data_IF_527679453631
#
_entry.id   IF_527679453631
#
_cell.length_a   1.000
_cell.length_b   1.000
_cell.length_c   1.000
_cell.angle_alpha   90.00
_cell.angle_beta   90.00
_cell.angle_gamma   90.00
#
_symmetry.space_group_name_H-M   'P 1'
#
loop_
_entity.id
_entity.type
_entity.pdbx_description
1 polymer ?
#
# COMPACT_ATOMS: atom_id res chain seq x y z
N UNK A 1 -5.68 11.83 6.33
CA UNK A 1 -6.04 10.56 5.64
C UNK A 1 -4.67 9.62 5.90
N UNK A 2 -5.82 8.41 5.54
CA UNK A 2 -5.72 6.77 5.73
C UNK A 2 -4.48 6.58 4.57
N UNK A 3 -3.50 5.39 4.22
CA UNK A 3 -3.24 4.98 3.57
C UNK A 3 -3.41 4.17 3.28
N UNK A 4 -4.72 3.71 2.79
CA UNK A 4 -5.79 3.26 2.02
C UNK A 4 -5.21 2.76 0.23
N UNK A 5 -4.63 2.08 0.40
CA UNK A 5 -4.00 2.04 -1.00
C UNK A 5 -2.86 0.91 -1.67
N UNK A 6 -2.12 0.46 -0.39
CA UNK A 6 -1.26 -0.40 -0.37
C UNK A 6 -1.35 -2.16 -0.88
N UNK A 7 -2.60 -2.09 -0.69
CA UNK A 7 -2.97 -3.19 -1.08
C UNK A 7 -4.04 -3.53 -1.90
N UNK A 8 -4.49 -2.55 -2.21
CA UNK A 8 -6.07 -2.31 -3.57
C UNK A 8 -5.07 -3.42 -4.52
N UNK A 9 -6.05 -4.61 -5.15
CA UNK A 9 -6.06 -4.75 -6.69
C UNK A 9 -7.12 -4.17 -7.18
N UNK A 10 -6.82 -3.92 -8.60
CA UNK A 10 -7.78 -3.62 -9.78
C UNK A 10 -9.11 -4.26 -9.83
N UNK A 11 -9.89 -3.17 -9.67
CA UNK A 11 -11.30 -3.53 -9.51
C UNK A 11 -12.38 -3.79 -10.36
N UNK A 12 -11.51 -3.35 -11.92
CA UNK A 12 -11.98 -3.73 -13.03
C UNK A 12 -11.80 -5.30 -13.25
N UNK A 13 -10.68 -6.28 -13.16
CA UNK A 13 -10.69 -7.74 -13.27
C UNK A 13 -11.55 -8.04 -11.83
N UNK A 14 -11.68 -7.43 -10.67
CA UNK A 14 -12.08 -8.24 -9.67
C UNK A 14 -13.56 -6.99 -9.03
N UNK A 15 -14.57 -7.47 -8.89
CA UNK A 15 -15.69 -6.43 -8.46
C UNK A 15 -15.85 -6.85 -6.53
N UNK A 16 -14.91 -5.96 -6.45
CA UNK A 16 -15.07 -6.05 -4.74
C UNK A 16 -14.52 -4.88 -4.59
N UNK A 17 -14.96 -4.33 -2.59
CA UNK A 17 -15.10 -3.28 -2.06
C UNK A 17 -13.83 -2.89 -2.06
N UNK A 18 -12.90 -3.60 -1.47
CA UNK A 18 -11.35 -3.02 -1.46
C UNK A 18 -10.76 -2.41 -2.64
N UNK A 19 -10.98 -3.08 -3.79
CA UNK A 19 -10.24 -3.02 -4.93
C UNK A 19 -10.27 -1.37 -5.50
N UNK A 20 -9.21 -0.81 -6.35
CA UNK A 20 -9.27 0.44 -6.70
C UNK A 20 -10.26 0.31 -7.93
N UNK A 21 -11.49 1.21 -8.08
CA UNK A 21 -12.31 0.93 -9.21
C UNK A 21 -11.77 1.89 -10.33
N UNK A 22 -12.22 1.68 -11.49
CA UNK A 22 -11.93 1.77 -12.91
C UNK A 22 -11.31 3.25 -12.83
N UNK A 23 -12.66 4.33 -12.26
CA UNK A 23 -12.50 5.60 -12.36
C UNK A 23 -11.72 6.50 -11.30
N UNK A 24 -10.51 5.31 -10.52
CA UNK A 24 -9.63 5.49 -9.47
C UNK A 24 -8.12 5.41 -9.94
N UNK A 25 -8.08 4.50 -10.55
CA UNK A 25 -7.79 3.84 -11.31
C UNK A 25 -6.70 4.64 -12.80
N UNK A 26 -7.80 5.08 -13.27
CA UNK A 26 -7.90 6.15 -14.56
C UNK A 26 -7.56 7.68 -13.74
N UNK A 27 -8.21 7.75 -12.60
CA UNK A 27 -7.71 8.87 -12.08
C UNK A 27 -5.79 8.87 -11.61
N UNK A 28 -4.75 7.48 -12.42
CA UNK A 28 -4.02 7.64 -12.42
C UNK A 28 -3.72 8.05 -13.76
N UNK A 29 -4.19 7.62 -15.07
CA UNK A 29 -3.94 7.61 -16.47
C UNK A 29 -2.91 9.05 -16.88
N UNK A 30 -4.04 9.51 -17.57
CA UNK A 30 -4.33 11.13 -18.49
C UNK A 30 -5.43 11.93 -17.94
N UNK A 31 -6.77 11.49 -17.02
CA UNK A 31 -6.86 10.17 -15.75
C UNK A 31 -8.55 10.30 -16.01
N UNK A 32 -8.35 9.04 -16.91
CA UNK A 32 -9.85 8.56 -17.14
C UNK A 32 -9.68 7.04 -18.02
N UNK A 33 -10.98 6.19 -18.00
CA UNK A 33 -11.98 5.33 -17.47
C UNK A 33 -11.92 3.48 -18.13
N UNK A 34 -12.26 2.73 -16.91
CA UNK A 34 -13.37 1.44 -17.45
C UNK A 34 -13.13 -0.05 -18.41
N UNK A 35 -12.98 -0.86 -17.99
CA UNK A 35 -13.95 -1.97 -17.09
C UNK A 35 -14.27 -3.32 -17.04
N UNK A 36 -14.54 -4.32 -16.15
CA UNK A 36 -15.30 -6.01 -16.05
C UNK A 36 -14.82 -6.96 -15.21
N UNK A 37 -14.94 -7.84 -14.53
CA UNK A 37 -15.93 -8.92 -14.05
C UNK A 37 -15.45 -10.36 -14.09
N UNK A 38 -15.48 -11.54 -13.52
CA UNK A 38 -15.55 -12.42 -13.34
C UNK A 38 -15.56 -13.08 -11.95
N UNK A 39 -16.32 -14.53 -11.88
CA UNK A 39 -17.11 -14.91 -10.99
C UNK A 39 -15.80 -16.00 -10.11
N UNK A 40 -15.98 -16.35 -8.86
CA UNK A 40 -15.33 -17.06 -7.77
C UNK A 40 -15.00 -18.56 -8.21
N UNK A 41 -14.13 -18.88 -8.18
CA UNK A 41 -13.38 -20.96 -7.61
C UNK A 41 -12.17 -20.57 -6.87
N UNK A 42 -11.25 -20.31 -8.01
CA UNK A 42 -9.82 -20.86 -8.69
C UNK A 42 -9.05 -19.85 -8.83
N UNK A 43 -8.95 -18.97 -8.28
CA UNK A 43 -7.75 -17.45 -8.62
C UNK A 43 -6.31 -18.09 -8.39
N UNK A 44 -5.98 -17.66 -9.73
CA UNK A 44 -3.95 -18.21 -9.76
C UNK A 44 -3.25 -17.18 -10.00
N UNK A 45 -2.22 -17.48 -10.11
CA UNK A 45 -1.30 -16.52 -10.50
C UNK A 45 -1.17 -16.04 -12.41
N UNK A 46 -1.85 -16.51 -12.85
CA UNK A 46 -2.16 -16.19 -14.50
C UNK A 46 -3.48 -14.93 -14.14
N UNK A 47 -4.11 -15.20 -13.43
CA UNK A 47 -5.14 -13.63 -13.45
C UNK A 47 -4.00 -12.63 -12.52
N UNK A 48 -3.26 -12.62 -12.00
CA UNK A 48 -2.54 -11.86 -10.95
C UNK A 48 -1.40 -11.26 -12.37
N UNK A 49 -1.11 -12.01 -13.31
CA UNK A 49 -0.21 -11.36 -14.32
C UNK A 49 -1.25 -10.71 -15.42
N UNK A 50 -2.36 -11.27 -15.45
CA UNK A 50 -3.53 -10.40 -16.58
C UNK A 50 -4.02 -9.34 -15.74
N UNK A 51 -4.36 -9.29 -14.95
CA UNK A 51 -4.52 -7.66 -13.93
C UNK A 51 -2.83 -6.85 -14.40
N UNK A 52 -1.84 -7.22 -13.89
CA UNK A 52 -0.90 -6.60 -14.05
C UNK A 52 -0.43 -5.86 -15.55
N UNK A 53 -0.66 -6.76 -16.34
CA UNK A 53 -0.57 -6.38 -18.04
C UNK A 53 -2.23 -6.03 -18.50
N UNK A 54 -2.98 -5.47 -17.78
CA UNK A 54 -4.15 -4.71 -18.14
C UNK A 54 -3.30 -3.33 -17.25
N UNK A 55 -3.30 -3.06 -16.19
CA UNK A 55 -2.70 -2.07 -15.79
C UNK A 55 -1.62 -1.61 -16.32
N UNK A 56 -0.64 -2.32 -17.02
CA UNK A 56 0.82 -2.07 -17.71
C UNK A 56 0.19 -1.26 -19.04
N UNK A 57 -0.91 -2.36 -19.80
CA UNK A 57 -1.56 -1.60 -21.19
C UNK A 57 -2.35 -0.43 -20.85
N UNK A 58 -2.94 0.01 -19.54
CA UNK A 58 -3.36 0.99 -19.59
C UNK A 58 -2.81 2.35 -18.86
N UNK A 59 -1.82 2.60 -17.78
CA UNK A 59 -1.70 3.63 -17.30
C UNK A 59 0.03 3.57 -17.54
N UNK A 60 0.88 2.37 -18.00
CA UNK A 60 1.89 2.28 -18.30
C UNK A 60 2.94 2.09 -17.14
N UNK A 61 4.19 1.05 -17.11
CA UNK A 61 5.15 0.51 -15.92
C UNK A 61 5.44 1.52 -15.20
N UNK A 62 5.50 2.90 -15.41
CA UNK A 62 5.91 3.81 -13.72
C UNK A 62 4.95 3.90 -13.32
N UNK A 63 3.55 3.54 -13.17
CA UNK A 63 2.68 3.72 -12.31
C UNK A 63 1.96 2.44 -11.57
N UNK A 64 2.96 1.33 -11.66
CA UNK A 64 2.29 -0.40 -11.35
C UNK A 64 3.74 -0.40 -10.39
N UNK A 65 2.81 -1.32 -9.20
CA UNK A 65 3.67 -2.16 -8.15
C UNK A 65 3.07 -3.40 -7.45
N UNK A 66 4.25 -4.05 -7.07
CA UNK A 66 3.26 -5.37 -6.14
C UNK A 66 3.34 -5.29 -4.77
N UNK A 67 2.21 -5.89 -4.62
CA UNK A 67 1.99 -6.07 -2.97
C UNK A 67 1.10 -7.20 -2.79
N UNK A 68 1.10 -8.16 -2.14
CA UNK A 68 0.43 -9.56 -2.16
C UNK A 68 -0.51 -9.32 -1.26
N UNK A 69 -0.42 -8.72 -0.18
CA UNK A 69 -1.13 -8.45 1.50
C UNK A 69 -1.40 -10.10 1.53
N UNK A 70 -0.36 -10.67 2.13
CA UNK A 70 -0.10 -12.01 2.58
C UNK A 70 -0.11 -11.79 4.26
N UNK A 71 -0.47 -12.95 4.64
CA UNK A 71 -1.01 -12.90 6.39
C UNK A 71 -2.63 -11.88 6.61
N UNK A 72 -2.72 -11.35 5.34
CA UNK A 72 -4.15 -10.88 5.40
C UNK A 72 -5.50 -11.67 4.82
N UNK A 73 -5.06 -13.10 4.15
CA UNK A 73 -5.82 -13.72 3.79
C UNK A 73 -5.67 -15.19 4.52
N UNK A 74 -7.01 -16.25 4.44
CA UNK A 74 -6.60 -17.42 4.77
C UNK A 74 -6.04 -18.41 3.93
N UNK A 75 -6.05 -18.07 2.84
CA UNK A 75 -5.57 -18.52 1.73
C UNK A 75 -5.15 -17.82 0.03
N UNK A 76 -3.97 -17.66 -0.59
CA UNK A 76 -3.16 -16.97 -1.60
C UNK A 76 -3.80 -17.41 -3.02
N UNK A 77 -3.66 -17.16 -3.87
CA UNK A 77 -3.91 -17.56 -4.77
C UNK A 77 -2.95 -18.90 -5.50
N UNK A 78 -3.30 -19.88 -6.45
CA UNK A 78 -2.98 -20.71 -6.87
C UNK A 78 -1.19 -20.38 -7.58
N UNK A 79 -0.36 -20.59 -7.36
CA UNK A 79 1.43 -20.52 -7.36
C UNK A 79 1.30 -19.12 -7.19
N UNK A 80 0.37 -18.43 -5.99
CA UNK A 80 0.89 -17.01 -5.10
C UNK A 80 0.88 -17.50 -3.46
N UNK A 81 1.03 -18.75 -3.14
CA UNK A 81 0.20 -18.98 -1.92
C UNK A 81 1.51 -18.37 -0.37
N UNK A 82 2.30 -17.75 -0.90
CA UNK A 82 2.96 -17.24 -0.10
C UNK A 82 4.92 -16.32 -0.73
N UNK A 83 4.85 -15.50 0.39
CA UNK A 83 6.19 -14.59 -0.08
C UNK A 83 6.84 -15.25 -0.88
N UNK A 84 7.59 -16.44 -1.13
CA UNK A 84 8.58 -17.20 -1.59
C UNK A 84 8.20 -17.10 -3.46
N UNK A 85 6.80 -16.85 -3.47
CA UNK A 85 6.41 -16.97 -5.04
C UNK A 85 6.82 -15.75 -6.11
N UNK A 86 6.96 -14.37 -5.40
CA UNK A 86 7.43 -13.10 -6.00
C UNK A 86 8.04 -13.55 -7.14
N UNK A 87 9.28 -14.31 -7.38
CA UNK A 87 10.42 -14.63 -8.34
C UNK A 87 9.65 -15.21 -9.64
N UNK A 88 8.38 -15.96 -9.21
CA UNK A 88 7.68 -16.54 -10.15
C UNK A 88 6.49 -15.92 -11.15
N UNK A 89 6.04 -15.21 -10.25
CA UNK A 89 4.98 -14.03 -10.26
C UNK A 89 5.79 -12.96 -11.72
N UNK A 90 6.88 -12.17 -11.14
CA UNK A 90 8.41 -11.60 -11.80
C UNK A 90 8.36 -12.12 -13.12
N UNK A 91 8.77 -13.56 -13.14
CA UNK A 91 9.00 -14.37 -14.40
C UNK A 91 8.25 -14.46 -14.98
N UNK A 92 6.80 -14.63 -14.82
CA UNK A 92 5.75 -14.57 -15.56
C UNK A 92 5.38 -13.21 -16.32
N UNK A 93 5.18 -12.45 -15.42
CA UNK A 93 5.02 -10.99 -16.22
C UNK A 93 6.02 -10.59 -16.89
N UNK A 94 7.40 -11.03 -16.78
CA UNK A 94 8.75 -10.49 -17.69
C UNK A 94 8.68 -11.55 -19.23
N UNK A 95 8.15 -12.71 -19.10
CA UNK A 95 8.04 -14.09 -19.86
C UNK A 95 6.62 -13.53 -21.01
N UNK A 96 5.91 -12.74 -20.55
CA UNK A 96 4.06 -12.75 -21.40
C UNK A 96 4.15 -11.00 -21.66
N UNK A 97 4.78 -10.30 -20.86
CA UNK A 97 4.90 -8.85 -21.60
C UNK A 97 6.09 -8.26 -22.28
N UNK A 98 7.37 -9.20 -22.47
CA UNK A 98 8.79 -8.39 -23.06
C UNK A 98 9.25 -7.50 -22.57
N UNK A 99 8.70 -6.98 -21.21
CA UNK A 99 9.32 -6.13 -20.30
C UNK A 99 11.01 -5.85 -20.21
N UNK A 100 11.22 -4.70 -20.50
CA UNK A 100 12.71 -4.71 -20.00
C UNK A 100 13.03 -4.68 -18.33
N UNK A 101 14.52 -4.70 -18.50
CA UNK A 101 14.90 -5.29 -16.78
C UNK A 101 14.48 -4.07 -16.12
N UNK A 102 14.37 -3.01 -16.43
CA UNK A 102 14.27 -1.03 -16.32
C UNK A 102 12.49 -1.01 -15.38
N UNK A 103 11.73 -1.64 -16.34
CA UNK A 103 10.46 -1.64 -16.41
C UNK A 103 10.11 -2.78 -15.25
N UNK A 104 10.87 -4.21 -15.26
CA UNK A 104 10.34 -4.68 -13.86
C UNK A 104 11.15 -4.32 -12.55
N UNK A 105 12.22 -3.84 -13.18
CA UNK A 105 12.64 -2.80 -11.58
C UNK A 105 11.49 -2.02 -10.90
N UNK A 106 11.03 -1.09 -12.07
CA UNK A 106 9.94 -0.01 -11.46
C UNK A 106 8.96 -0.85 -10.61
N UNK A 107 8.26 -1.84 -11.73
CA UNK A 107 7.57 -3.06 -11.07
C UNK A 107 7.38 -3.89 -9.82
N UNK A 108 8.35 -4.02 -9.61
CA UNK A 108 9.31 -4.41 -8.39
C UNK A 108 9.29 -3.61 -7.10
N UNK A 109 9.66 -2.20 -7.46
CA UNK A 109 9.59 -1.32 -6.11
C UNK A 109 10.18 0.13 -6.38
N UNK A 110 10.88 0.44 -7.44
CA UNK A 110 11.55 1.77 -8.22
C UNK A 110 10.37 2.79 -8.50
N UNK A 111 9.12 2.18 -8.38
CA UNK A 111 8.03 3.37 -8.42
C UNK A 111 7.48 3.56 -6.99
N UNK A 112 7.37 2.62 -6.06
CA UNK A 112 7.36 3.26 -5.06
C UNK A 112 8.29 4.31 -4.16
N UNK A 113 9.38 3.74 -4.26
CA UNK A 113 10.82 4.23 -3.89
C UNK A 113 10.70 6.10 -4.49
N UNK A 114 10.25 6.44 -6.03
CA UNK A 114 10.03 7.38 -6.50
C UNK A 114 9.32 8.03 -5.83
N UNK A 115 7.60 7.38 -5.28
CA UNK A 115 6.44 8.13 -4.52
C UNK A 115 6.57 8.63 -3.56
N UNK A 116 7.41 7.55 -2.58
CA UNK A 116 7.92 7.94 -1.23
C UNK A 116 9.22 9.23 -1.29
N UNK A 117 10.01 9.62 -2.34
CA UNK A 117 10.55 10.45 -2.03
C UNK A 117 10.21 11.69 -2.68
N UNK A 118 9.09 11.72 -3.37
CA UNK A 118 8.15 13.07 -3.56
C UNK A 118 7.40 13.18 -2.31
N UNK A 119 6.82 12.26 -1.44
CA UNK A 119 6.04 12.60 -0.39
C UNK A 119 7.26 12.81 0.88
N UNK A 120 8.46 12.59 1.02
CA UNK A 120 9.28 13.22 1.75
C UNK A 120 9.50 14.60 1.49
N UNK A 121 9.66 15.38 0.40
CA UNK A 121 10.23 16.25 -0.19
C UNK A 121 8.60 17.63 0.00
N UNK A 122 7.76 16.76 -0.08
CA UNK A 122 6.60 17.56 0.10
C UNK A 122 5.75 17.73 1.79
N UNK A 123 6.25 16.53 2.57
CA UNK A 123 6.88 16.64 3.97
C UNK A 123 7.69 17.57 4.55
N UNK A 124 9.06 18.22 3.92
CA UNK A 124 10.05 19.39 3.92
C UNK A 124 9.18 20.09 3.66
N UNK A 125 8.63 20.60 3.04
CA UNK A 125 7.80 22.03 2.30
C UNK A 125 6.85 22.57 3.45
N UNK A 126 5.75 21.40 3.59
CA UNK A 126 4.58 21.46 4.72
C UNK A 126 4.91 21.97 6.37
N UNK A 127 6.31 20.83 6.29
CA UNK A 127 6.56 21.67 7.93
C UNK A 127 7.51 22.84 8.11
N UNK A 128 7.39 23.82 6.88
CA UNK A 128 7.96 25.35 7.13
C UNK A 128 6.53 25.90 7.06
N UNK A 129 5.20 25.57 6.27
CA UNK A 129 4.36 26.30 5.81
C UNK A 129 3.57 26.25 6.59
N UNK A 130 2.74 24.92 6.75
CA UNK A 130 1.71 24.97 7.71
C UNK A 130 2.33 24.75 9.45
N UNK A 131 1.24 25.65 10.01
CA UNK A 131 1.63 25.50 11.13
C UNK A 131 1.60 23.61 11.68
N UNK A 132 2.55 23.55 12.96
CA UNK A 132 3.08 22.41 13.03
C UNK A 132 1.68 21.44 13.38
N UNK A 133 1.23 20.29 13.64
CA UNK A 133 0.03 19.42 13.62
C UNK A 133 -0.38 19.93 15.06
N UNK A 134 -1.72 20.30 15.30
CA UNK A 134 -2.81 20.80 16.75
C UNK A 134 -2.52 19.49 17.64
N UNK A 135 -1.61 19.35 17.71
CA UNK A 135 -1.72 18.46 19.04
C UNK A 135 -2.37 18.90 20.31
N UNK A 136 -3.75 18.85 20.30
CA UNK A 136 -4.68 19.84 21.80
C UNK A 136 -5.19 18.25 22.17
N UNK A 137 -3.72 17.98 23.17
CA UNK A 137 -4.06 17.95 24.50
C UNK A 137 -4.89 18.26 25.57
N UNK A 138 -5.96 18.39 25.77
CA UNK A 138 -7.37 18.77 26.58
C UNK A 138 -6.43 18.64 27.35
N UNK A 139 -6.09 19.17 28.80
CA UNK A 139 -5.17 19.30 30.00
C UNK A 139 -6.12 18.29 30.72
N UNK A 140 -7.33 17.52 30.13
CA UNK A 140 -7.95 16.64 31.23
C UNK A 140 -8.02 15.18 30.57
N UNK A 141 -7.41 15.46 29.59
CA UNK A 141 -6.92 13.70 28.68
C UNK A 141 -6.06 13.42 28.65
N UNK A 142 -6.13 12.29 29.23
CA UNK A 142 -4.79 11.86 30.22
C UNK A 142 -4.74 10.26 29.09
N UNK A 143 -3.40 9.86 28.35
CA UNK A 143 -3.46 8.72 27.55
C UNK A 143 -3.07 7.96 27.99
N UNK A 144 -3.77 6.86 28.50
CA UNK A 144 -2.97 5.46 29.57
C UNK A 144 -2.61 4.80 28.28
N UNK A 145 -1.30 4.03 28.28
CA UNK A 145 -0.75 3.27 27.51
C UNK A 145 -0.27 2.32 28.28
N UNK A 146 0.13 1.01 27.53
CA UNK A 146 0.63 0.12 27.94
C UNK A 146 2.32 0.32 28.24
N UNK A 147 3.05 0.04 29.37
CA UNK A 147 4.46 0.48 29.54
C UNK A 147 5.30 0.02 28.33
N UNK A 148 5.41 -1.16 27.79
CA UNK A 148 6.12 -1.52 26.50
C UNK A 148 5.91 -0.16 25.78
N UNK A 149 4.99 0.38 25.81
CA UNK A 149 4.77 1.03 24.46
C UNK A 149 6.36 2.28 24.19
N UNK A 150 6.98 2.73 25.92
CA UNK A 150 7.92 3.09 25.71
C UNK A 150 8.86 2.75 25.42
N UNK A 151 8.97 1.36 24.71
CA UNK A 151 10.24 1.00 23.71
C UNK A 151 9.67 0.72 22.17
N UNK A 152 8.41 0.96 21.78
CA UNK A 152 7.94 0.94 20.02
C UNK A 152 8.59 2.14 19.55
N UNK A 153 8.48 2.10 18.36
CA UNK A 153 8.74 2.97 17.87
C UNK A 153 7.68 4.60 17.90
N UNK A 154 8.88 5.70 17.70
CA UNK A 154 8.12 6.85 18.18
C UNK A 154 7.38 7.59 16.68
N UNK A 155 5.85 7.46 17.06
CA UNK A 155 4.69 8.24 15.92
C UNK A 155 5.03 9.27 15.98
N UNK A 156 5.93 10.07 16.16
CA UNK A 156 6.94 11.26 16.28
C UNK A 156 7.55 11.82 16.96
N UNK A 157 8.86 12.51 16.78
CA UNK A 157 10.10 12.81 17.39
C UNK A 157 9.19 13.78 18.35
N UNK A 158 9.25 13.13 20.03
CA UNK A 158 9.33 14.12 21.18
C UNK A 158 7.69 13.27 21.61
N UNK A 159 7.25 12.27 20.98
CA UNK A 159 5.74 12.21 21.54
C UNK A 159 5.61 11.22 23.08
N UNK A 160 6.40 10.94 23.26
CA UNK A 160 6.80 10.17 24.69
C UNK A 160 6.88 10.98 25.68
N UNK A 161 6.80 12.24 25.56
CA UNK A 161 7.57 13.64 26.25
C UNK A 161 6.16 13.92 25.98
N UNK A 162 5.43 13.76 25.63
CA UNK A 162 4.12 15.13 26.16
C UNK A 162 3.51 14.76 27.16
N UNK A 163 3.21 16.14 28.26
CA UNK A 163 2.02 16.25 28.92
C UNK A 163 1.09 15.36 28.84
N UNK A 164 0.39 14.67 30.03
CA UNK A 164 -0.60 13.72 30.25
C UNK A 164 -0.54 12.15 29.68
N UNK A 165 0.74 11.72 29.63
CA UNK A 165 1.04 10.39 28.90
C UNK A 165 1.34 9.58 30.27
N UNK A 166 0.30 8.53 30.61
CA UNK A 166 0.84 7.95 31.28
C UNK A 166 0.81 6.72 31.14
N UNK A 167 1.85 5.50 31.53
CA UNK A 167 2.31 4.54 30.92
C UNK A 167 2.53 3.32 32.12
N UNK A 168 1.59 2.55 32.19
CA UNK A 168 0.70 1.42 33.42
C UNK A 168 1.49 0.27 33.12
N UNK A 169 1.98 -0.80 34.15
CA UNK A 169 1.85 -2.51 33.73
C UNK A 169 0.54 -2.67 33.54
N UNK A 170 -0.37 -2.33 32.79
CA UNK A 170 -1.46 -3.17 32.71
C UNK A 170 -1.66 -3.60 31.35
N UNK A 171 -0.84 -4.88 31.52
CA UNK A 171 -1.27 -6.31 30.84
C UNK A 171 -2.91 -6.79 31.42
N UNK A 172 -3.66 -6.51 30.57
CA UNK A 172 -5.01 -6.84 30.35
C UNK A 172 -5.28 -7.08 29.20
N UNK A 173 -6.15 -8.70 29.30
CA UNK A 173 -6.12 -9.08 27.51
C UNK A 173 -7.46 -8.31 26.99
#
# INVERSE_FOLDING_TARGET
MGVEGLHQIDLSLTNHERNVRDDILDMVKKNDEFVSHSDHSDISINDVVDHVIYIVKRIGWNHVGLCGDFDGMEKGPFGLENTSKYPYLVKKVSDVTGASENDIAKFMGLNVLCVWKECEKVAKVLKKVCPQPIDINWNERKWVFPKYAKDILNMYSGAKDQENNVYTDTTKP
#
